data_IF_372595129824
#
_entry.id   IF_372595129824
#
_cell.length_a   1.000
_cell.length_b   1.000
_cell.length_c   1.000
_cell.angle_alpha   90.00
_cell.angle_beta   90.00
_cell.angle_gamma   90.00
#
_symmetry.space_group_name_H-M   'P 1'
#
loop_
_entity.id
_entity.type
_entity.pdbx_description
1 polymer ?
#
# COMPACT_ATOMS: atom_id res chain seq x y z
N UNK A 1 -8.96 -1.12 -11.05
CA UNK A 1 -9.74 -0.22 -12.20
C UNK A 1 -10.38 -0.68 -12.92
N UNK A 2 -11.62 -0.42 -13.35
CA UNK A 2 -12.44 -1.03 -14.49
C UNK A 2 -11.43 -0.63 -15.93
N UNK A 3 -11.50 0.76 -15.79
CA UNK A 3 -10.34 0.88 -17.07
C UNK A 3 -9.34 -0.05 -17.60
N UNK A 4 -8.42 -0.35 -16.53
CA UNK A 4 -7.02 -1.30 -16.93
C UNK A 4 -7.98 -2.43 -16.91
N UNK A 5 -9.15 -3.11 -16.13
CA UNK A 5 -9.60 -4.49 -16.17
C UNK A 5 -9.83 -4.88 -17.36
N UNK A 6 -10.57 -3.61 -18.16
CA UNK A 6 -11.78 -3.71 -19.39
C UNK A 6 -11.08 -4.25 -20.73
N UNK A 7 -9.31 -4.03 -20.73
CA UNK A 7 -8.49 -4.09 -21.52
C UNK A 7 -7.55 -5.20 -21.67
N UNK A 8 -8.27 -6.04 -20.80
CA UNK A 8 -7.52 -7.51 -19.95
C UNK A 8 -6.20 -7.58 -19.64
N UNK A 9 -5.88 -6.34 -19.05
CA UNK A 9 -4.83 -6.30 -17.82
C UNK A 9 -4.99 -6.26 -16.52
N UNK A 10 -3.84 -6.11 -15.62
CA UNK A 10 -4.23 -6.09 -14.15
C UNK A 10 -4.78 -7.47 -13.80
N UNK A 11 -5.32 -7.05 -12.78
CA UNK A 11 -6.49 -8.03 -11.71
C UNK A 11 -6.99 -9.30 -13.07
N UNK A 12 -7.72 -8.57 -14.11
CA UNK A 12 -7.99 -10.04 -14.91
C UNK A 12 -7.03 -10.60 -15.66
N UNK A 13 -5.92 -10.36 -15.45
CA UNK A 13 -5.41 -11.73 -15.55
C UNK A 13 -5.10 -12.98 -15.22
N UNK A 14 -5.51 -12.76 -13.22
CA UNK A 14 -5.92 -13.59 -12.62
C UNK A 14 -7.04 -14.87 -12.93
N UNK A 15 -7.88 -14.54 -13.95
CA UNK A 15 -8.42 -15.25 -14.49
C UNK A 15 -7.59 -16.51 -15.58
N UNK A 16 -6.78 -16.66 -16.11
CA UNK A 16 -5.81 -17.73 -16.80
C UNK A 16 -4.08 -17.15 -15.70
N UNK A 17 -4.66 -18.69 -14.95
CA UNK A 17 -3.21 -18.56 -14.18
C UNK A 17 -1.97 -19.13 -14.94
N UNK A 18 -2.14 -19.80 -15.64
CA UNK A 18 -1.24 -20.06 -16.72
C UNK A 18 -0.64 -18.93 -17.25
N UNK A 19 -1.43 -18.32 -17.89
CA UNK A 19 -0.90 -16.98 -18.47
C UNK A 19 -0.02 -15.78 -17.42
N UNK A 20 -0.58 -16.04 -16.14
CA UNK A 20 0.55 -15.15 -15.40
C UNK A 20 1.75 -16.14 -15.09
N UNK A 21 1.32 -17.04 -15.13
CA UNK A 21 2.83 -18.11 -15.17
C UNK A 21 3.96 -17.51 -16.23
N UNK A 22 3.33 -17.86 -17.49
CA UNK A 22 3.85 -17.03 -18.50
C UNK A 22 4.73 -15.99 -18.83
N UNK A 23 3.94 -15.22 -17.90
CA UNK A 23 4.48 -13.48 -17.91
C UNK A 23 5.58 -13.71 -17.29
N UNK A 24 5.17 -14.36 -15.78
CA UNK A 24 6.73 -14.54 -14.90
C UNK A 24 7.17 -15.08 -15.60
N UNK A 25 7.48 -16.22 -15.98
CA UNK A 25 8.69 -16.85 -16.77
C UNK A 25 9.40 -16.20 -17.91
N UNK A 26 9.01 -15.04 -18.81
CA UNK A 26 9.39 -14.14 -19.28
C UNK A 26 9.96 -12.99 -18.95
N UNK A 27 9.32 -12.26 -18.01
CA UNK A 27 10.22 -11.11 -16.61
C UNK A 27 11.44 -12.34 -16.39
N UNK A 28 11.41 -13.51 -15.40
CA UNK A 28 12.80 -13.91 -15.12
C UNK A 28 13.73 -13.75 -15.91
N UNK A 29 13.17 -14.68 -17.80
CA UNK A 29 14.12 -14.82 -18.52
C UNK A 29 15.03 -13.58 -19.11
N UNK A 30 13.98 -12.28 -18.93
CA UNK A 30 14.91 -11.37 -19.09
C UNK A 30 15.81 -10.06 -18.13
N UNK A 31 15.02 -10.87 -16.59
CA UNK A 31 16.08 -10.54 -15.58
C UNK A 31 17.07 -10.87 -15.47
N UNK A 32 17.11 -11.99 -15.67
CA UNK A 32 18.07 -13.04 -14.90
C UNK A 32 17.67 -13.32 -13.50
N UNK A 33 18.69 -14.26 -12.97
CA UNK A 33 18.46 -15.10 -11.72
C UNK A 33 18.75 -14.25 -10.66
N UNK A 34 19.84 -12.94 -10.64
CA UNK A 34 20.13 -12.55 -9.74
C UNK A 34 19.56 -11.40 -9.27
N UNK A 35 18.27 -10.79 -10.01
CA UNK A 35 16.98 -10.13 -9.66
C UNK A 35 16.15 -9.86 -8.87
N UNK A 36 15.50 -9.52 -7.50
CA UNK A 36 14.12 -10.27 -7.44
C UNK A 36 12.68 -10.08 -8.30
N UNK A 37 12.47 -10.70 -8.71
CA UNK A 37 11.23 -11.14 -9.17
C UNK A 37 10.21 -11.20 -8.34
N UNK A 38 9.05 -10.17 -7.82
CA UNK A 38 8.10 -10.52 -6.99
C UNK A 38 6.53 -9.88 -8.20
N UNK A 39 5.55 -10.93 -7.12
CA UNK A 39 4.37 -10.66 -7.79
C UNK A 39 3.18 -9.69 -6.96
N UNK A 40 2.73 -9.12 -7.14
CA UNK A 40 1.26 -8.44 -6.34
C UNK A 40 0.44 -8.83 -7.04
N UNK A 41 -0.78 -9.56 -6.63
CA UNK A 41 -1.95 -10.17 -6.75
C UNK A 41 -3.14 -9.88 -5.64
N UNK A 42 -4.14 -10.24 -6.04
CA UNK A 42 -5.55 -10.29 -5.06
C UNK A 42 -5.56 -11.68 -5.11
N UNK A 43 -6.97 -12.05 -4.29
CA UNK A 43 -6.89 -13.72 -3.86
C UNK A 43 -8.18 -14.04 -5.17
N UNK A 44 -8.74 -13.56 -6.35
CA UNK A 44 -9.67 -13.57 -7.44
C UNK A 44 -10.30 -12.56 -7.98
N UNK A 45 -11.15 -12.78 -9.16
CA UNK A 45 -11.57 -11.87 -9.65
C UNK A 45 -13.14 -11.64 -8.77
N UNK A 46 -13.79 -12.59 -8.34
CA UNK A 46 -15.09 -12.78 -7.39
C UNK A 46 -15.22 -13.58 -6.66
N UNK A 47 -16.39 -13.82 -6.18
CA UNK A 47 -16.57 -15.10 -4.85
C UNK A 47 -16.73 -16.24 -5.87
N UNK A 48 -17.03 -16.32 -6.97
CA UNK A 48 -16.93 -17.43 -7.84
C UNK A 48 -15.63 -18.08 -8.26
N UNK A 49 -14.68 -17.27 -8.36
CA UNK A 49 -13.15 -17.18 -9.31
C UNK A 49 -12.63 -16.85 -8.20
N UNK A 50 -12.24 -17.64 -7.32
CA UNK A 50 -10.97 -17.56 -6.29
C UNK A 50 -9.93 -18.56 -6.89
N UNK A 51 -9.17 -17.56 -7.74
CA UNK A 51 -8.23 -18.13 -8.58
C UNK A 51 -6.69 -18.21 -7.84
N UNK A 52 -6.62 -17.26 -6.75
CA UNK A 52 -5.76 -17.00 -6.26
C UNK A 52 -4.44 -17.80 -5.96
N UNK A 53 -4.93 -19.04 -5.36
CA UNK A 53 -3.79 -20.41 -5.07
C UNK A 53 -3.46 -20.90 -6.54
N UNK A 54 -4.14 -20.88 -7.53
CA UNK A 54 -3.59 -21.39 -8.63
C UNK A 54 -2.77 -20.56 -9.26
N UNK A 55 -2.87 -18.91 -9.52
CA UNK A 55 -1.59 -17.99 -10.28
C UNK A 55 -0.94 -18.10 -9.39
N UNK A 56 -0.64 -18.16 -7.88
CA UNK A 56 0.43 -18.54 -6.76
C UNK A 56 1.53 -19.50 -7.15
N UNK A 57 0.85 -20.81 -7.64
CA UNK A 57 1.54 -21.63 -7.84
C UNK A 57 2.18 -21.67 -9.28
N UNK A 58 1.55 -21.24 -9.86
CA UNK A 58 2.02 -21.05 -11.30
C UNK A 58 2.96 -19.60 -11.32
N UNK A 59 3.04 -18.56 -10.49
CA UNK A 59 3.92 -17.68 -10.54
C UNK A 59 5.32 -17.93 -9.73
N UNK A 60 5.19 -18.96 -8.67
CA UNK A 60 6.54 -19.77 -8.27
C UNK A 60 7.07 -20.87 -8.90
N UNK A 61 6.57 -21.10 -9.92
CA UNK A 61 6.93 -22.59 -10.74
C UNK A 61 7.56 -21.81 -12.23
N UNK A 62 7.39 -20.69 -11.91
CA UNK A 62 8.08 -19.78 -13.09
C UNK A 62 8.85 -18.43 -12.75
N UNK A 63 9.64 -18.42 -12.01
CA UNK A 63 10.73 -17.94 -10.86
C UNK A 63 10.02 -16.31 -10.31
N UNK A 64 8.87 -16.32 -9.81
CA UNK A 64 8.73 -15.85 -8.59
C UNK A 64 9.44 -16.21 -7.56
N UNK A 65 9.55 -14.96 -6.81
CA UNK A 65 11.10 -15.02 -5.70
C UNK A 65 10.17 -14.25 -4.17
N UNK A 66 8.75 -13.51 -4.63
CA UNK A 66 7.38 -13.60 -3.52
C UNK A 66 6.46 -13.08 -4.21
N UNK A 67 5.48 -13.02 -3.30
CA UNK A 67 3.92 -12.85 -3.81
C UNK A 67 3.46 -11.85 -2.58
N UNK A 68 2.82 -10.78 -2.83
CA UNK A 68 2.39 -9.77 -2.28
C UNK A 68 0.99 -9.99 -2.62
N UNK A 69 -0.28 -10.32 -1.29
CA UNK A 69 -1.51 -10.83 -1.66
C UNK A 69 -2.46 -9.84 -1.09
N UNK A 70 -3.21 -9.27 -1.93
CA UNK A 70 -4.39 -8.14 -1.31
C UNK A 70 -5.56 -9.09 -0.73
N UNK A 71 -6.05 -9.39 -0.15
CA UNK A 71 -7.57 -10.62 0.33
C UNK A 71 -8.67 -9.69 0.29
N UNK A 72 -8.76 -9.09 -0.85
CA UNK A 72 -9.96 -8.82 -1.63
C UNK A 72 -9.99 -9.50 -3.05
N UNK A 73 -11.22 -10.14 -3.54
CA UNK A 73 -11.65 -10.04 -5.18
C UNK A 73 -11.06 -8.64 -5.58
N UNK A 74 -11.16 -8.67 -7.11
CA UNK A 74 -11.45 -8.17 -7.80
C UNK A 74 -12.87 -7.08 -8.03
N UNK A 75 -13.85 -7.67 -7.92
CA UNK A 75 -15.30 -6.97 -7.54
C UNK A 75 -15.68 -6.19 -6.68
N UNK A 76 -14.99 -6.79 -5.13
CA UNK A 76 -15.01 -6.41 -4.14
C UNK A 76 -14.01 -5.06 -3.93
N UNK A 77 -13.62 -4.76 -4.68
CA UNK A 77 -12.85 -3.63 -4.33
C UNK A 77 -12.19 -3.25 -3.78
N UNK A 78 -12.56 -2.09 -2.62
CA UNK A 78 -12.19 -1.87 -1.38
C UNK A 78 -13.06 -1.94 -0.26
N UNK A 79 -14.27 -2.65 -0.65
CA UNK A 79 -15.20 -3.18 0.30
C UNK A 79 -14.56 -4.10 1.51
N UNK A 80 -15.03 -3.68 3.01
CA UNK A 80 -14.13 -4.33 4.08
C UNK A 80 -15.01 -5.69 3.93
N UNK A 81 -15.21 -6.96 4.98
CA UNK A 81 -13.37 -7.31 5.07
C UNK A 81 -12.66 -7.65 4.36
N UNK A 82 -11.17 -8.07 4.50
CA UNK A 82 -10.06 -8.74 3.83
C UNK A 82 -10.42 -9.90 3.95
N UNK A 83 -10.41 -10.68 3.12
CA UNK A 83 -10.39 -12.64 3.10
C UNK A 83 -8.89 -13.14 3.67
N UNK A 84 -9.30 -12.75 5.15
CA UNK A 84 -7.61 -13.72 5.85
C UNK A 84 -7.68 -15.27 5.54
N UNK A 85 -8.42 -16.11 5.59
CA UNK A 85 -8.65 -17.02 4.60
C UNK A 85 -8.05 -17.68 3.41
N UNK A 86 -8.54 -16.93 2.56
CA UNK A 86 -8.23 -16.82 1.51
C UNK A 86 -6.69 -16.39 1.10
N UNK A 87 -6.06 -15.80 2.04
CA UNK A 87 -4.44 -15.13 2.16
C UNK A 87 -3.63 -16.36 2.69
N UNK A 88 -4.16 -17.21 4.05
CA UNK A 88 -3.96 -18.33 4.72
C UNK A 88 -3.69 -19.62 3.49
N UNK A 89 -4.67 -19.93 2.51
CA UNK A 89 -4.67 -20.87 1.50
C UNK A 89 -3.21 -20.52 0.59
N UNK A 90 -3.21 -19.43 -0.02
CA UNK A 90 -2.39 -18.91 -1.01
C UNK A 90 -1.32 -19.13 0.02
N UNK A 91 -0.77 -18.61 0.61
CA UNK A 91 0.55 -18.90 2.15
C UNK A 91 0.94 -20.48 1.67
N UNK A 92 -0.07 -21.20 2.47
CA UNK A 92 0.09 -22.58 2.38
C UNK A 92 0.35 -23.36 0.64
N UNK A 93 0.04 -22.56 -0.38
CA UNK A 93 0.10 -23.43 -1.22
C UNK A 93 1.51 -23.22 -1.82
N UNK A 94 2.26 -22.40 -1.39
CA UNK A 94 3.61 -21.72 -1.94
C UNK A 94 4.86 -21.99 -0.74
N UNK A 95 5.86 -22.44 -1.38
CA UNK A 95 7.46 -22.48 -0.45
C UNK A 95 7.72 -20.73 -0.51
N UNK A 96 7.27 -19.80 -1.51
CA UNK A 96 7.83 -19.08 -1.41
C UNK A 96 7.27 -17.56 -0.54
N UNK A 97 7.72 -16.70 -0.25
CA UNK A 97 7.69 -15.64 0.90
C UNK A 97 6.06 -14.73 0.33
N UNK A 98 5.45 -14.94 1.20
CA UNK A 98 4.08 -14.78 0.81
C UNK A 98 3.98 -12.96 1.73
N UNK A 99 3.40 -11.83 1.35
CA UNK A 99 3.00 -10.92 2.42
C UNK A 99 1.74 -10.74 2.60
N UNK A 100 1.10 -10.29 3.69
CA UNK A 100 0.04 -9.97 3.50
C UNK A 100 -0.40 -8.85 2.89
N UNK A 101 -1.58 -7.95 2.55
CA UNK A 101 -2.19 -6.61 2.13
C UNK A 101 -3.71 -6.90 2.23
N UNK A 102 -4.00 -5.55 2.79
CA UNK A 102 -5.21 -4.94 2.77
C UNK A 102 -5.24 -4.39 4.52
N UNK A 103 -6.35 -3.43 4.81
CA UNK A 103 -6.75 -2.84 5.78
C UNK A 103 -5.44 -2.76 7.00
N UNK A 104 -4.13 -2.51 6.97
CA UNK A 104 -3.07 -2.85 7.82
C UNK A 104 -3.54 -0.84 7.88
N UNK A 105 -4.09 -0.58 8.98
CA UNK A 105 -3.70 0.66 9.83
C UNK A 105 -2.92 1.00 10.95
N UNK A 106 -2.67 0.09 11.80
CA UNK A 106 -2.11 -0.25 12.75
C UNK A 106 -1.17 -1.54 13.30
N UNK A 107 -0.25 -1.22 14.42
CA UNK A 107 0.96 -1.93 14.71
C UNK A 107 -0.07 -3.17 14.91
N UNK A 108 -0.64 -3.39 16.15
CA UNK A 108 -1.23 -4.78 15.90
C UNK A 108 -2.17 -4.94 14.63
N UNK A 109 -2.73 -4.47 14.22
CA UNK A 109 -3.22 -5.34 12.95
C UNK A 109 -2.67 -5.85 12.20
N UNK A 110 -1.40 -5.05 12.21
CA UNK A 110 0.00 -5.84 11.46
C UNK A 110 0.48 -7.22 11.72
N UNK A 111 0.43 -7.22 13.41
CA UNK A 111 0.68 -8.53 14.30
C UNK A 111 -0.35 -9.44 13.87
N UNK A 112 -1.20 -9.03 13.85
CA UNK A 112 -2.76 -9.92 14.08
C UNK A 112 -2.71 -10.87 13.00
N UNK A 113 -2.86 -10.06 12.13
CA UNK A 113 -3.10 -10.64 10.56
C UNK A 113 -1.64 -11.75 10.22
N UNK A 114 -0.60 -11.40 10.43
CA UNK A 114 0.82 -11.89 10.36
C UNK A 114 0.26 -13.36 11.26
N UNK A 115 -0.07 -13.22 12.65
CA UNK A 115 -0.66 -14.37 13.05
C UNK A 115 -1.53 -15.42 12.95
N UNK A 116 -2.37 -14.85 12.37
CA UNK A 116 -3.89 -15.61 11.81
C UNK A 116 -2.93 -16.07 10.37
N UNK A 117 -2.25 -15.82 9.64
CA UNK A 117 -1.99 -15.92 8.10
C UNK A 117 -0.76 -16.73 7.63
N UNK A 118 0.41 -16.43 8.94
CA UNK A 118 1.59 -17.29 8.53
C UNK A 118 2.52 -16.41 7.32
N UNK A 119 2.10 -15.27 7.00
CA UNK A 119 2.51 -14.60 5.85
C UNK A 119 4.17 -14.08 6.95
N UNK A 120 4.89 -14.04 5.86
CA UNK A 120 6.68 -13.50 6.05
C UNK A 120 6.64 -12.03 6.04
N UNK A 121 5.65 -11.29 5.94
CA UNK A 121 5.17 -10.07 6.31
C UNK A 121 4.16 -9.53 5.53
N UNK A 122 3.73 -7.84 5.69
CA UNK A 122 2.76 -7.17 5.51
C UNK A 122 3.23 -6.04 4.28
N UNK A 123 2.21 -6.18 3.56
CA UNK A 123 2.11 -4.75 2.84
C UNK A 123 1.52 -4.32 2.63
N UNK A 124 1.60 -2.72 3.27
CA UNK A 124 0.90 -1.49 3.74
C UNK A 124 1.04 -0.62 2.19
N UNK A 125 -0.29 -0.32 1.96
CA UNK A 125 -0.28 0.96 0.82
C UNK A 125 -1.13 1.84 1.86
N UNK A 126 -2.79 1.98 1.89
CA UNK A 126 -3.34 3.36 2.14
C UNK A 126 -3.28 3.65 3.52
N UNK A 127 -2.72 2.89 4.40
CA UNK A 127 -2.35 2.87 6.12
C UNK A 127 -1.25 4.10 5.98
N UNK A 128 -0.54 3.93 5.42
CA UNK A 128 1.30 4.74 5.66
C UNK A 128 0.86 6.07 5.19
N UNK A 129 -0.60 6.33 4.31
CA UNK A 129 -0.86 7.87 3.56
C UNK A 129 -0.97 9.00 4.73
N UNK A 130 -0.04 10.02 4.87
CA UNK A 130 0.04 10.67 5.88
C UNK A 130 0.59 10.43 7.24
N UNK A 131 1.68 9.14 7.29
CA UNK A 131 1.78 8.25 8.74
C UNK A 131 2.88 7.25 7.97
N UNK A 132 3.95 7.91 7.88
CA UNK A 132 5.06 7.35 7.72
C UNK A 132 5.98 6.66 8.97
N UNK A 133 5.02 6.76 10.25
CA UNK A 133 5.79 6.40 10.83
C UNK A 133 5.20 4.85 11.64
N UNK A 134 4.17 4.85 10.67
CA UNK A 134 3.36 3.15 11.08
C UNK A 134 4.40 1.93 10.88
N UNK A 135 5.02 2.47 10.01
CA UNK A 135 6.18 1.35 9.68
C UNK A 135 7.15 0.84 10.58
N UNK A 136 7.66 2.37 11.50
CA UNK A 136 8.22 1.87 12.39
C UNK A 136 7.90 1.36 14.08
N UNK A 137 6.84 2.00 14.19
CA UNK A 137 5.27 1.38 15.12
C UNK A 137 5.40 -0.13 15.08
N UNK A 138 5.24 -0.58 14.01
CA UNK A 138 4.42 -2.19 13.44
C UNK A 138 5.95 -3.07 13.66
N UNK A 139 7.51 -2.65 13.14
CA UNK A 139 8.47 -3.36 13.37
C UNK A 139 8.74 -3.44 14.85
N UNK A 140 8.33 -2.31 15.70
CA UNK A 140 8.95 -2.36 17.02
C UNK A 140 7.98 -3.17 17.86
N UNK A 141 6.39 -3.67 17.58
CA UNK A 141 5.78 -4.58 17.49
C UNK A 141 6.03 -6.02 17.28
N UNK A 142 6.33 -5.91 16.23
CA UNK A 142 6.61 -7.47 15.47
C UNK A 142 8.04 -8.09 15.88
N UNK A 143 9.16 -6.96 16.68
CA UNK A 143 10.38 -7.57 17.61
C UNK A 143 10.05 -7.63 18.94
N UNK A 144 8.93 -7.07 19.59
CA UNK A 144 8.64 -6.82 21.02
C UNK A 144 9.57 -6.18 21.72
N UNK A 145 9.38 -5.03 20.80
CA UNK A 145 10.25 -3.58 21.44
C UNK A 145 8.44 -3.04 21.80
N UNK A 146 9.23 -1.89 22.43
CA UNK A 146 7.79 -1.01 22.95
C UNK A 146 7.40 -0.33 21.92
N UNK A 147 5.86 0.08 21.54
CA UNK A 147 5.52 0.20 20.29
C UNK A 147 5.89 1.96 20.80
N UNK A 148 6.62 2.89 19.73
CA UNK A 148 7.11 3.98 19.53
C UNK A 148 5.48 5.30 19.85
N UNK A 149 5.31 6.08 20.42
CA UNK A 149 4.46 7.23 20.61
C UNK A 149 4.19 7.82 19.13
N UNK A 150 2.79 7.79 19.37
CA UNK A 150 2.26 9.21 18.40
C UNK A 150 3.42 10.49 17.52
N UNK A 151 3.59 10.72 16.07
CA UNK A 151 4.46 11.70 16.25
C UNK A 151 4.21 13.02 16.75
N UNK A 152 4.87 14.16 16.89
CA UNK A 152 4.67 15.54 17.54
C UNK A 152 4.17 16.34 16.02
N UNK A 153 3.43 17.37 16.70
CA UNK A 153 2.71 17.97 15.50
C UNK A 153 3.72 18.62 14.61
N UNK A 154 4.89 18.66 15.09
CA UNK A 154 5.92 19.68 14.66
C UNK A 154 6.46 18.61 13.53
N UNK A 155 6.68 17.06 14.01
CA UNK A 155 7.32 16.09 13.09
C UNK A 155 6.66 15.61 11.74
N UNK A 156 5.36 15.80 12.34
CA UNK A 156 3.98 15.69 11.35
C UNK A 156 4.04 16.61 9.84
N UNK A 157 4.17 17.91 10.72
CA UNK A 157 4.46 19.16 9.50
C UNK A 157 5.54 18.93 8.75
N UNK A 158 6.67 18.71 9.57
CA UNK A 158 8.24 18.13 8.85
C UNK A 158 7.99 17.22 7.73
N UNK A 159 7.53 16.37 8.10
CA UNK A 159 7.55 15.00 6.79
C UNK A 159 6.64 15.23 6.15
N UNK A 160 5.49 16.16 5.84
CA UNK A 160 4.13 16.89 4.67
C UNK A 160 5.53 17.50 3.82
N UNK A 161 5.81 18.58 4.68
CA UNK A 161 6.90 19.72 4.05
C UNK A 161 7.58 18.61 2.93
N UNK A 162 8.95 18.13 4.00
CA UNK A 162 10.02 17.28 2.82
C UNK A 162 9.03 16.71 1.70
N UNK A 163 8.41 15.79 2.01
CA UNK A 163 7.53 14.79 1.26
C UNK A 163 7.21 15.80 -0.25
N UNK A 164 6.44 17.08 -0.09
CA UNK A 164 5.76 18.18 -0.87
C UNK A 164 7.31 18.47 -1.51
N UNK A 165 8.11 18.60 -0.74
CA UNK A 165 9.90 19.23 -1.77
C UNK A 165 10.26 18.34 -2.23
N UNK A 166 10.30 17.12 -2.66
CA UNK A 166 11.09 16.17 -2.65
C UNK A 166 10.22 15.54 -3.96
N UNK A 167 8.95 15.92 -3.88
CA UNK A 167 8.12 15.61 -5.16
C UNK A 167 8.11 16.72 -6.33
N UNK A 168 8.98 17.82 -5.75
CA UNK A 168 9.08 18.95 -6.69
C UNK A 168 10.05 19.12 -7.33
N UNK A 169 11.52 18.39 -6.36
CA UNK A 169 12.76 18.46 -6.72
C UNK A 169 12.36 17.56 -8.38
N UNK A 170 11.97 16.08 -7.37
CA UNK A 170 12.01 15.04 -9.19
C UNK A 170 10.65 15.26 -9.66
N UNK A 171 9.49 16.18 -10.10
CA UNK A 171 9.09 15.84 -10.91
C UNK A 171 8.60 17.42 -11.65
N UNK A 172 9.29 18.55 -11.06
CA UNK A 172 8.77 19.98 -11.04
C UNK A 172 7.86 20.35 -10.24
N UNK A 173 7.91 21.58 -9.89
CA UNK A 173 6.59 21.87 -9.04
C UNK A 173 5.42 21.59 -9.79
N UNK A 174 5.35 22.69 -11.48
CA UNK A 174 4.24 22.56 -11.80
C UNK A 174 3.16 20.68 -11.86
N UNK A 175 3.98 19.61 -11.65
CA UNK A 175 3.37 18.69 -11.90
C UNK A 175 3.15 17.87 -10.53
N UNK A 176 4.04 18.06 -9.69
CA UNK A 176 4.38 18.01 -8.16
C UNK A 176 3.21 18.29 -7.61
N UNK A 177 2.42 19.48 -7.61
CA UNK A 177 1.86 20.52 -6.65
C UNK A 177 -0.25 20.00 -6.65
N UNK A 178 -0.51 19.34 -8.13
CA UNK A 178 -1.57 18.92 -8.07
C UNK A 178 -1.70 17.65 -7.50
N UNK A 179 -0.61 16.83 -7.28
CA UNK A 179 -0.45 15.17 -6.39
C UNK A 179 -0.43 15.31 -5.05
N UNK A 180 0.52 16.41 -5.07
CA UNK A 180 0.45 16.91 -3.55
C UNK A 180 -0.62 17.42 -2.13
N UNK A 181 -1.54 17.54 -3.29
CA UNK A 181 -2.68 18.23 -2.75
C UNK A 181 -3.57 17.13 -1.43
N UNK A 182 -3.92 15.81 -2.66
CA UNK A 182 -3.80 14.36 -2.06
C UNK A 182 -3.44 14.01 -0.55
N UNK A 183 -1.99 14.16 -0.67
CA UNK A 183 -0.76 14.15 0.04
C UNK A 183 -1.09 14.69 1.24
N UNK A 184 -0.85 15.58 1.31
CA UNK A 184 -1.11 16.71 1.66
C UNK A 184 -2.89 16.74 3.36
N UNK A 185 -3.45 16.29 2.30
CA UNK A 185 -5.02 16.03 3.12
C UNK A 185 -4.34 14.70 3.95
N UNK A 186 -4.03 13.49 3.75
CA UNK A 186 -3.98 12.71 4.52
C UNK A 186 -3.12 13.03 5.82
N UNK A 187 -2.52 14.19 5.78
CA UNK A 187 -1.89 14.76 7.08
C UNK A 187 -2.85 15.71 8.16
N UNK A 188 -3.61 15.86 7.38
CA UNK A 188 -4.62 16.66 8.15
C UNK A 188 -5.87 15.81 9.32
N UNK A 189 -5.22 14.24 8.92
CA UNK A 189 -6.09 13.57 9.95
C UNK A 189 -6.05 13.73 11.38
N UNK A 190 -7.41 13.83 11.95
CA UNK A 190 -7.55 13.62 13.48
C UNK A 190 -6.63 15.14 13.80
N UNK A 191 -6.45 16.03 12.80
CA UNK A 191 -6.38 17.35 13.64
C UNK A 191 -7.76 18.31 13.98
N UNK A 192 -7.80 19.16 14.92
CA UNK A 192 -8.82 20.51 14.99
C UNK A 192 -8.89 21.19 13.99
N UNK A 193 -10.30 21.12 13.51
CA UNK A 193 -10.77 21.49 12.31
C UNK A 193 -9.70 21.11 11.14
N UNK A 194 -9.73 19.76 10.87
CA UNK A 194 -9.34 19.34 9.86
C UNK A 194 -10.50 19.10 8.43
N UNK A 195 -11.61 19.68 8.52
CA UNK A 195 -12.23 19.95 7.43
C UNK A 195 -11.74 21.46 7.08
N UNK A 196 -11.35 22.01 7.67
CA UNK A 196 -11.38 23.37 6.22
C UNK A 196 -9.78 23.23 5.90
N UNK A 197 -8.71 22.99 7.28
CA UNK A 197 -7.59 22.24 6.55
C UNK A 197 -7.07 21.37 5.20
N UNK A 198 -8.24 20.81 4.99
CA UNK A 198 -8.31 19.63 3.69
C UNK A 198 -8.79 20.44 2.78
N UNK A 199 -9.25 21.38 3.09
CA UNK A 199 -10.25 22.82 1.92
C UNK A 199 -9.28 23.41 1.31
N UNK A 200 -8.17 23.83 2.35
CA UNK A 200 -7.02 24.45 2.18
C UNK A 200 -5.56 23.87 1.36
N UNK A 201 -5.32 22.49 1.84
CA UNK A 201 -4.69 21.14 0.98
C UNK A 201 -5.56 21.60 -0.93
N UNK A 202 -6.81 21.43 -0.74
CA UNK A 202 -7.24 21.29 -2.05
C UNK A 202 -6.79 22.83 -3.59
N UNK A 203 -6.19 23.56 -2.67
CA UNK A 203 -5.75 24.82 -2.76
C UNK A 203 -4.63 25.19 -3.27
N UNK A 204 -3.63 24.41 -3.01
CA UNK A 204 -2.36 24.18 -2.99
C UNK A 204 -1.77 24.36 -4.39
N UNK A 205 -1.10 25.54 -4.89
CA UNK A 205 -0.97 25.60 -6.07
C UNK A 205 1.26 25.93 -6.54
N UNK A 206 1.40 26.10 -5.48
CA UNK A 206 3.29 26.75 -5.14
C UNK A 206 3.57 26.31 -3.65
N UNK A 207 5.06 25.43 -4.46
CA UNK A 207 4.99 24.72 -2.71
C UNK A 207 5.34 25.76 -1.34
N UNK A 208 5.34 27.10 -1.22
CA UNK A 208 4.89 28.34 -0.98
C UNK A 208 3.83 28.04 -0.23
N UNK A 209 2.56 27.93 -0.60
CA UNK A 209 1.24 27.49 -0.26
C UNK A 209 1.31 26.32 1.02
N UNK A 210 2.47 25.61 0.63
CA UNK A 210 2.78 24.56 2.07
C UNK A 210 3.04 25.15 3.37
N UNK A 211 3.75 25.86 3.58
CA UNK A 211 4.37 26.55 4.54
C UNK A 211 3.18 27.51 4.92
N UNK A 212 2.29 28.08 4.78
CA UNK A 212 0.98 28.47 4.59
C UNK A 212 -0.22 28.03 5.22
N UNK A 213 0.09 27.27 4.68
CA UNK A 213 -0.90 25.52 5.34
C UNK A 213 -0.29 25.22 6.99
N UNK A 214 0.89 25.19 6.88
CA UNK A 214 1.72 25.07 8.25
C UNK A 214 1.45 25.67 9.12
N UNK A 215 1.42 27.05 8.93
CA UNK A 215 1.28 28.10 9.88
C UNK A 215 -0.28 28.07 9.77
N UNK A 216 -1.32 28.29 9.38
CA UNK A 216 -2.32 27.53 9.48
C UNK A 216 -2.86 26.48 10.84
N UNK A 217 -1.92 25.28 10.20
CA UNK A 217 -2.13 24.20 10.93
C UNK A 217 -1.79 24.36 12.77
N UNK A 218 -0.44 25.43 13.04
CA UNK A 218 -0.13 25.81 14.07
C UNK A 218 -1.28 26.59 15.05
N UNK A 219 -1.52 27.55 14.52
CA UNK A 219 -2.54 28.39 14.39
C UNK A 219 -4.29 28.00 15.10
N UNK A 220 -4.26 26.55 14.26
CA UNK A 220 -5.49 25.93 14.76
C UNK A 220 -5.35 24.97 16.30
N UNK A 221 -4.09 24.62 16.03
CA UNK A 221 -3.82 23.58 17.26
C UNK A 221 -2.97 24.00 18.60
N UNK A 222 -2.52 25.13 18.56
CA UNK A 222 -2.62 25.98 20.11
C UNK A 222 -3.49 26.69 20.10
#
# INVERSE_FOLDING_TARGET
APKITSSGAGSKLMQNPELCGRMVAAARGALGPDKPLTVKMRIGWDAEQLTGVAVARQCEANGADLIAVHGRTREQMYIPPIDVDAITEIRKAVGIPVLANGDITTAEGAKQILEQTGCAGVMIGRGALGDPWLFERINAVLTGQPEPGEPSLNARMSALRAQIYEMCEEKGEWTAMPQARGQAMHYMKGLKGAASLRRYCSMLEHFTDVDKLIEAVYKLQG
#
